data_IF_271223189431
#
_entry.id   IF_271223189431
#
_cell.length_a   1.000
_cell.length_b   1.000
_cell.length_c   1.000
_cell.angle_alpha   90.00
_cell.angle_beta   90.00
_cell.angle_gamma   90.00
#
_symmetry.space_group_name_H-M   'P 1'
#
loop_
_entity.id
_entity.type
_entity.pdbx_description
1 polymer ?
#
# COMPACT_ATOMS: atom_id res chain seq x y z
N UNK A 1 66.87 -21.47 51.67
CA UNK A 1 65.99 -21.13 53.10
C UNK A 1 64.69 -20.11 52.78
N UNK A 2 63.58 -20.12 52.69
CA UNK A 2 62.70 -18.78 53.31
C UNK A 2 62.43 -17.84 52.12
N UNK A 3 61.51 -17.53 51.59
CA UNK A 3 60.18 -18.19 51.49
C UNK A 3 58.76 -16.88 51.49
N UNK A 4 57.96 -17.06 51.17
CA UNK A 4 56.21 -16.37 51.53
C UNK A 4 56.17 -14.70 51.15
N UNK A 5 55.36 -14.48 50.72
CA UNK A 5 54.00 -14.30 50.30
C UNK A 5 54.14 -12.73 49.32
N UNK A 6 52.95 -12.53 48.73
CA UNK A 6 51.67 -13.49 47.82
C UNK A 6 50.98 -13.02 47.95
N UNK A 7 50.19 -12.32 46.25
CA UNK A 7 48.82 -11.79 46.44
C UNK A 7 47.91 -12.72 45.23
N UNK A 8 46.88 -13.95 45.54
CA UNK A 8 46.09 -14.14 44.73
C UNK A 8 45.09 -12.52 44.72
N UNK A 9 44.33 -12.14 43.28
CA UNK A 9 43.46 -11.40 42.65
C UNK A 9 42.65 -12.39 42.18
N UNK A 10 41.45 -13.06 42.07
CA UNK A 10 40.82 -13.33 41.58
C UNK A 10 39.67 -12.54 41.08
N UNK A 11 39.93 -12.19 39.60
CA UNK A 11 39.09 -11.19 39.09
C UNK A 11 38.47 -12.58 38.15
N UNK A 12 37.29 -13.02 38.41
CA UNK A 12 36.65 -13.77 37.91
C UNK A 12 35.20 -13.82 37.50
N UNK A 13 35.01 -12.24 37.01
CA UNK A 13 33.97 -12.29 35.83
C UNK A 13 33.89 -13.04 34.96
N UNK A 14 32.70 -13.84 34.86
CA UNK A 14 32.29 -14.58 34.04
C UNK A 14 31.38 -13.41 32.69
N UNK A 15 32.41 -12.73 32.06
CA UNK A 15 31.52 -11.86 31.19
C UNK A 15 31.22 -12.81 30.14
N UNK A 16 29.41 -12.77 29.80
CA UNK A 16 29.35 -13.93 28.17
C UNK A 16 30.36 -13.33 27.30
N UNK A 17 31.43 -13.57 26.91
CA UNK A 17 31.90 -13.20 25.50
C UNK A 17 31.42 -14.30 24.20
N UNK A 18 29.72 -13.96 23.86
CA UNK A 18 28.99 -14.04 22.61
C UNK A 18 30.14 -13.55 21.62
N UNK A 19 30.71 -14.58 20.71
CA UNK A 19 31.91 -14.51 19.71
C UNK A 19 30.85 -13.03 18.82
N UNK A 20 31.56 -11.84 18.51
CA UNK A 20 31.33 -10.86 18.01
C UNK A 20 30.37 -11.18 16.34
N UNK A 21 29.17 -10.23 16.16
CA UNK A 21 28.53 -10.58 15.16
C UNK A 21 29.20 -10.21 14.23
N UNK A 22 28.94 -11.28 13.31
CA UNK A 22 29.74 -10.75 11.82
C UNK A 22 28.51 -10.65 10.60
N UNK A 23 28.49 -9.43 10.43
CA UNK A 23 27.36 -8.81 9.34
C UNK A 23 28.32 -9.20 7.99
N UNK A 24 27.27 -9.85 6.98
CA UNK A 24 27.76 -10.29 6.02
C UNK A 24 26.31 -8.89 5.29
N UNK A 25 27.03 -8.88 3.75
CA UNK A 25 25.51 -8.40 2.99
C UNK A 25 25.28 -9.84 2.41
N UNK A 26 23.88 -9.39 2.37
CA UNK A 26 22.35 -10.79 2.10
C UNK A 26 22.01 -10.04 0.65
N UNK A 27 20.69 -8.51 0.93
CA UNK A 27 19.77 -8.12 -0.22
C UNK A 27 20.61 -6.73 -0.17
N UNK A 28 19.96 -5.91 -1.60
CA UNK A 28 19.60 -4.92 -1.48
C UNK A 28 18.21 -4.73 -2.30
N UNK A 29 17.62 -3.31 -2.12
CA UNK A 29 16.08 -2.88 -3.08
C UNK A 29 16.64 -1.69 -3.73
N UNK A 30 15.96 -1.21 -4.58
CA UNK A 30 16.44 0.17 -5.05
C UNK A 30 17.44 -0.22 -6.33
N UNK A 31 16.63 -0.22 -7.45
CA UNK A 31 17.43 -0.05 -8.84
C UNK A 31 17.94 1.31 -9.44
N UNK A 32 19.27 1.56 -9.13
CA UNK A 32 19.78 2.76 -9.67
C UNK A 32 20.01 3.30 -11.17
N UNK A 33 19.37 3.66 -11.80
CA UNK A 33 19.63 4.13 -12.67
C UNK A 33 21.05 4.83 -13.17
N UNK A 34 21.50 4.45 -14.16
CA UNK A 34 22.99 5.01 -14.36
C UNK A 34 23.33 6.28 -14.97
N UNK A 35 23.63 7.33 -14.05
CA UNK A 35 23.55 8.84 -14.18
C UNK A 35 22.35 9.87 -13.82
N UNK A 36 21.58 8.97 -12.97
CA UNK A 36 20.46 9.48 -12.13
C UNK A 36 20.65 9.56 -10.80
N UNK A 37 20.40 10.49 -10.28
CA UNK A 37 20.27 10.63 -8.74
C UNK A 37 19.46 10.09 -8.36
N UNK A 38 19.36 9.23 -6.66
CA UNK A 38 18.13 9.34 -6.16
C UNK A 38 17.18 10.75 -5.93
N UNK A 39 16.08 10.60 -6.20
CA UNK A 39 14.99 11.38 -5.94
C UNK A 39 14.70 11.14 -4.63
N UNK A 40 14.19 12.57 -3.99
CA UNK A 40 14.46 13.30 -2.90
C UNK A 40 13.24 12.01 -2.57
N UNK A 41 12.22 12.19 -3.09
CA UNK A 41 10.90 11.36 -2.59
C UNK A 41 11.01 9.95 -2.22
N UNK A 42 12.12 9.42 -2.73
CA UNK A 42 12.81 7.67 -2.83
C UNK A 42 13.42 7.30 -1.27
N UNK A 43 13.69 8.46 -0.52
CA UNK A 43 14.90 8.14 0.15
C UNK A 43 13.83 7.40 1.31
N UNK A 44 14.24 6.72 1.94
CA UNK A 44 13.44 5.38 3.25
C UNK A 44 13.34 6.94 4.26
N UNK A 45 12.59 7.45 4.65
CA UNK A 45 12.87 7.95 5.86
C UNK A 45 11.68 6.89 7.47
N UNK A 46 11.49 5.66 6.98
CA UNK A 46 11.08 5.12 7.92
C UNK A 46 10.82 3.19 7.65
N UNK A 47 11.55 2.95 8.57
CA UNK A 47 11.17 1.23 8.70
C UNK A 47 11.30 0.20 9.52
N UNK A 48 10.39 -0.48 9.55
CA UNK A 48 9.94 -1.21 10.30
C UNK A 48 9.66 -2.58 10.40
N UNK A 49 9.94 -3.76 11.00
CA UNK A 49 9.75 -5.05 10.96
C UNK A 49 8.44 -5.23 11.66
N UNK A 50 7.63 -6.39 11.39
CA UNK A 50 6.51 -7.20 12.58
C UNK A 50 7.40 -8.18 13.39
N UNK A 51 6.36 -8.17 14.29
CA UNK A 51 6.90 -8.76 15.59
C UNK A 51 7.60 -10.12 15.38
N UNK A 52 7.04 -10.86 14.57
CA UNK A 52 7.99 -12.35 13.73
C UNK A 52 8.70 -12.20 12.98
N UNK A 53 9.11 -11.00 12.46
CA UNK A 53 10.02 -10.50 11.62
C UNK A 53 9.92 -10.82 10.08
N UNK A 54 8.76 -11.79 9.41
CA UNK A 54 8.20 -12.25 8.52
C UNK A 54 7.57 -11.21 7.68
N UNK A 55 7.59 -10.14 7.99
CA UNK A 55 7.31 -8.93 7.19
C UNK A 55 7.76 -8.07 7.70
N UNK A 56 8.23 -6.97 6.22
CA UNK A 56 9.09 -5.83 7.02
C UNK A 56 7.93 -4.47 5.98
N UNK A 57 8.10 -3.09 6.48
CA UNK A 57 7.60 -2.28 6.12
C UNK A 57 8.84 -1.23 5.81
N UNK A 58 9.06 -0.35 5.04
CA UNK A 58 9.46 0.53 4.66
C UNK A 58 8.66 2.20 3.73
N UNK A 59 8.92 3.49 4.63
CA UNK A 59 8.02 4.67 4.15
C UNK A 59 9.04 5.00 3.62
N UNK A 60 9.00 6.19 2.39
CA UNK A 60 9.48 7.00 2.05
C UNK A 60 9.16 8.95 2.56
N UNK A 61 10.59 9.93 1.82
CA UNK A 61 9.81 11.34 1.46
C UNK A 61 8.85 11.04 0.82
N UNK A 62 8.40 10.58 -0.47
CA UNK A 62 7.58 10.52 -1.20
C UNK A 62 6.02 10.06 -0.79
N UNK A 63 5.98 10.01 0.51
CA UNK A 63 4.41 9.60 1.12
C UNK A 63 4.12 8.08 0.89
N UNK A 64 4.69 7.46 0.24
CA UNK A 64 4.05 5.94 -0.15
C UNK A 64 5.13 4.90 1.27
N UNK A 65 3.80 3.67 1.58
CA UNK A 65 4.63 2.60 2.28
C UNK A 65 4.68 1.16 1.41
N UNK A 66 5.95 0.98 1.43
CA UNK A 66 6.22 -0.77 0.85
C UNK A 66 6.55 -1.68 1.86
N UNK A 67 5.59 -2.80 1.55
CA UNK A 67 5.59 -4.13 2.50
C UNK A 67 6.29 -4.89 1.45
N UNK A 68 7.46 -5.88 2.81
CA UNK A 68 8.16 -7.24 1.92
C UNK A 68 7.62 -8.34 2.92
N UNK A 69 8.17 -9.70 2.27
CA UNK A 69 7.38 -10.44 2.76
C UNK A 69 8.56 -11.50 2.72
N UNK A 70 8.77 -12.63 4.13
CA UNK A 70 10.39 -12.76 4.41
C UNK A 70 9.90 -14.71 3.20
N UNK A 71 10.73 -14.73 2.70
CA UNK A 71 10.75 -16.11 1.82
C UNK A 71 11.27 -17.22 2.61
N UNK A 72 12.06 -17.29 3.34
CA UNK A 72 12.27 -18.54 4.04
C UNK A 72 11.18 -19.36 4.74
N UNK A 73 10.29 -19.11 5.10
CA UNK A 73 9.01 -20.10 5.88
C UNK A 73 8.24 -20.44 4.63
N UNK A 74 8.29 -20.63 3.60
CA UNK A 74 7.71 -20.90 2.59
C UNK A 74 8.27 -21.88 1.86
N UNK A 75 9.45 -22.66 2.05
CA UNK A 75 10.11 -23.60 1.85
C UNK A 75 10.51 -24.43 2.96
N UNK A 76 8.99 -25.22 3.50
CA UNK A 76 8.94 -25.91 4.37
C UNK A 76 8.47 -27.13 3.30
N UNK A 77 10.33 -28.01 3.34
CA UNK A 77 10.86 -28.55 3.00
C UNK A 77 10.19 -30.55 3.51
N UNK A 78 10.88 -31.20 2.41
CA UNK A 78 10.00 -32.49 2.82
C UNK A 78 10.17 -33.29 3.95
N UNK A 79 9.41 -33.87 4.77
CA UNK A 79 10.20 -34.91 6.20
C UNK A 79 11.50 -35.41 6.41
N UNK A 80 12.26 -35.20 4.86
CA UNK A 80 13.21 -36.32 4.75
C UNK A 80 14.28 -35.06 4.38
N UNK A 81 14.13 -33.43 4.71
CA UNK A 81 15.34 -32.64 4.74
C UNK A 81 15.47 -32.50 5.84
N UNK A 82 14.91 -32.30 6.96
CA UNK A 82 15.04 -31.87 8.00
C UNK A 82 16.14 -32.95 8.74
N UNK A 83 16.30 -34.12 8.60
CA UNK A 83 17.77 -34.67 8.44
C UNK A 83 18.77 -34.72 8.06
N UNK A 84 18.36 -33.51 7.54
CA UNK A 84 20.28 -33.25 6.95
C UNK A 84 20.18 -31.84 7.12
N UNK A 85 19.80 -31.25 8.10
CA UNK A 85 19.42 -29.86 8.35
C UNK A 85 20.77 -29.45 9.39
N UNK A 86 21.22 -30.56 9.94
CA UNK A 86 21.93 -30.35 11.21
C UNK A 86 23.03 -29.53 10.82
N UNK A 87 23.44 -29.58 9.90
CA UNK A 87 24.99 -28.79 9.38
C UNK A 87 24.79 -27.61 8.00
N UNK A 88 23.59 -27.39 7.72
CA UNK A 88 23.04 -26.29 6.72
C UNK A 88 22.37 -25.38 7.18
N UNK A 89 22.55 -24.50 8.35
CA UNK A 89 21.96 -23.61 9.19
C UNK A 89 21.37 -22.86 8.39
N UNK A 90 20.12 -22.41 7.93
CA UNK A 90 18.79 -21.87 7.33
C UNK A 90 19.82 -20.53 6.43
N UNK A 91 19.49 -20.36 5.31
CA UNK A 91 19.80 -19.89 4.20
C UNK A 91 19.55 -18.33 5.16
N UNK A 92 20.42 -17.46 4.64
CA UNK A 92 19.96 -15.57 5.57
C UNK A 92 18.69 -14.68 5.22
N UNK A 93 17.58 -14.62 5.84
CA UNK A 93 16.24 -14.01 5.83
C UNK A 93 16.59 -13.08 4.44
N UNK A 94 16.10 -13.91 3.32
CA UNK A 94 15.19 -12.94 2.07
C UNK A 94 13.99 -12.35 2.36
N UNK A 95 13.98 -11.29 1.75
CA UNK A 95 12.72 -10.40 1.43
C UNK A 95 12.16 -10.63 -0.09
N UNK A 96 11.05 -10.50 -0.44
CA UNK A 96 10.73 -10.05 -1.48
C UNK A 96 9.21 -9.30 -1.38
N UNK A 97 9.52 -8.55 -2.40
CA UNK A 97 8.68 -7.43 -2.59
C UNK A 97 6.91 -8.11 -2.60
N UNK A 98 6.39 -7.04 -1.54
CA UNK A 98 4.70 -7.76 -1.40
C UNK A 98 3.89 -6.62 -2.15
N UNK A 99 3.75 -5.78 -1.83
CA UNK A 99 2.87 -4.30 -2.51
C UNK A 99 3.37 -3.10 -2.02
N UNK A 100 2.58 -2.38 -2.41
CA UNK A 100 2.92 -0.90 -1.51
C UNK A 100 1.72 0.00 -2.10
N UNK A 101 1.28 1.22 -1.34
CA UNK A 101 0.57 2.18 -1.26
C UNK A 101 0.70 3.53 -0.69
N UNK A 102 0.13 4.37 -1.82
CA UNK A 102 0.45 5.78 -1.48
C UNK A 102 -0.53 5.82 0.13
N UNK A 103 0.24 6.53 1.10
CA UNK A 103 -0.39 6.52 2.55
C UNK A 103 -0.65 7.88 2.58
N UNK A 104 0.49 8.97 2.21
CA UNK A 104 0.09 10.28 2.41
C UNK A 104 0.27 11.08 1.09
N UNK A 105 -0.08 12.29 1.54
CA UNK A 105 -0.48 13.26 -0.76
C UNK A 105 -0.22 14.78 0.11
N UNK A 106 0.87 15.38 -0.57
CA UNK A 106 1.43 16.58 -0.10
C UNK A 106 0.01 17.50 0.00
N UNK A 107 0.22 18.09 1.08
CA UNK A 107 -1.37 18.96 1.62
C UNK A 107 -0.28 20.59 2.05
N UNK A 108 -1.34 21.39 1.79
CA UNK A 108 -0.82 22.99 2.19
C UNK A 108 -2.35 23.30 3.09
N UNK A 109 -1.57 24.03 4.48
CA UNK A 109 -2.22 24.54 5.14
C UNK A 109 -2.54 26.05 5.32
N UNK A 110 -3.57 26.53 4.30
CA UNK A 110 -3.54 28.01 3.59
C UNK A 110 -4.17 28.96 4.96
N UNK A 111 -4.84 28.81 6.35
CA UNK A 111 -4.78 29.38 7.70
C UNK A 111 -3.57 29.61 7.99
N UNK A 112 -2.65 28.39 8.26
CA UNK A 112 -1.17 28.95 9.07
C UNK A 112 0.07 28.78 7.53
N UNK A 113 -0.49 28.84 6.29
CA UNK A 113 0.33 29.20 5.20
C UNK A 113 1.62 27.73 6.06
N UNK A 114 1.35 26.81 5.94
CA UNK A 114 2.22 25.45 6.02
C UNK A 114 1.60 24.62 5.17
N UNK A 115 3.36 23.89 4.18
CA UNK A 115 3.63 23.37 3.58
C UNK A 115 3.53 21.62 4.30
N UNK A 116 2.88 20.68 4.29
CA UNK A 116 3.00 19.71 4.82
C UNK A 116 3.25 18.53 4.05
N UNK A 117 4.66 18.08 4.19
CA UNK A 117 4.99 16.89 3.92
C UNK A 117 4.57 15.31 4.02
N UNK A 118 3.96 14.95 2.44
CA UNK A 118 3.62 13.55 2.39
C UNK A 118 4.41 12.17 3.28
N UNK A 119 6.10 12.82 3.83
CA UNK A 119 6.97 11.83 4.23
C UNK A 119 6.23 11.23 5.52
N UNK A 120 6.88 9.92 5.35
CA UNK A 120 6.50 9.03 6.39
C UNK A 120 7.57 8.97 7.34
N UNK A 121 7.00 9.59 8.53
CA UNK A 121 7.68 9.98 10.08
C UNK A 121 7.98 8.35 10.47
N UNK A 122 7.19 7.68 11.06
CA UNK A 122 7.07 6.69 11.42
C UNK A 122 6.12 5.79 11.01
N UNK A 123 6.36 4.13 10.73
CA UNK A 123 5.61 3.20 10.40
C UNK A 123 5.33 2.16 11.94
N UNK A 124 3.77 1.33 11.89
CA UNK A 124 4.28 0.43 13.24
C UNK A 124 3.17 -0.51 12.93
N UNK A 125 3.52 -1.56 12.45
CA UNK A 125 2.68 -2.74 12.69
C UNK A 125 1.87 -2.93 13.86
N UNK A 126 0.71 -3.39 13.48
CA UNK A 126 -0.96 -4.02 14.24
C UNK A 126 -0.42 -5.33 13.83
N UNK A 127 -1.42 -5.88 15.06
CA UNK A 127 -1.47 -7.46 15.13
C UNK A 127 -2.72 -7.81 14.04
N UNK A 128 -1.64 -8.67 13.13
CA UNK A 128 -2.74 -9.34 11.98
C UNK A 128 -3.23 -10.06 12.83
N UNK A 129 -4.71 -10.18 11.49
CA UNK A 129 -6.03 -10.32 12.21
C UNK A 129 -6.88 -10.70 10.97
N UNK A 130 -7.73 -12.20 10.43
CA UNK A 130 -8.00 -12.53 9.67
C UNK A 130 -7.75 -12.56 8.11
N UNK A 131 -6.09 -12.75 8.42
CA UNK A 131 -5.27 -12.69 7.09
C UNK A 131 -5.36 -11.42 6.51
N UNK A 132 -5.26 -10.20 7.51
CA UNK A 132 -4.98 -8.91 7.16
C UNK A 132 -4.33 -8.21 7.65
N UNK A 133 -3.26 -8.18 7.20
CA UNK A 133 -1.76 -6.77 7.82
C UNK A 133 -2.86 -5.50 8.26
N UNK A 134 -2.22 -4.98 9.16
CA UNK A 134 -2.45 -4.01 10.04
C UNK A 134 -1.37 -2.90 10.09
N UNK A 135 -1.15 -1.52 9.94
CA UNK A 135 -0.17 -1.04 9.92
C UNK A 135 -0.77 0.14 10.22
N UNK A 136 0.14 1.25 11.31
CA UNK A 136 0.38 2.73 10.93
C UNK A 136 1.47 3.44 10.80
N UNK A 137 0.81 4.38 9.78
CA UNK A 137 2.10 4.90 9.18
C UNK A 137 1.35 6.86 9.69
N UNK A 138 2.66 7.56 9.90
CA UNK A 138 2.30 8.86 10.35
C UNK A 138 2.65 10.18 9.45
N UNK A 139 2.28 11.36 9.09
CA UNK A 139 3.10 12.01 8.64
C UNK A 139 3.41 13.31 9.60
N UNK A 140 3.21 14.74 9.40
CA UNK A 140 3.06 15.76 10.85
C UNK A 140 1.85 16.36 11.35
N UNK A 141 0.82 15.81 9.89
CA UNK A 141 -0.71 16.44 10.53
C UNK A 141 -1.88 14.94 10.80
N UNK A 142 -1.22 13.60 9.79
CA UNK A 142 -2.28 12.73 10.24
C UNK A 142 -1.44 11.54 10.88
N UNK A 143 -2.29 10.59 11.79
CA UNK A 143 -1.72 9.13 11.93
C UNK A 143 -2.82 8.40 10.93
N UNK A 144 -2.50 7.62 10.27
CA UNK A 144 -3.45 6.67 8.96
C UNK A 144 -3.41 5.46 9.44
N UNK A 145 -4.51 4.43 9.34
CA UNK A 145 -4.54 3.26 10.17
C UNK A 145 -4.88 2.29 9.07
N UNK A 146 -4.06 1.69 8.07
CA UNK A 146 -4.15 0.81 7.03
C UNK A 146 -4.51 -0.82 7.45
N UNK A 147 -5.34 -1.28 6.45
CA UNK A 147 -5.74 -2.59 5.93
C UNK A 147 -5.06 -3.28 4.80
N UNK A 148 -4.38 -3.73 4.48
CA UNK A 148 -3.49 -4.50 3.69
C UNK A 148 -4.08 -5.92 3.43
N UNK A 149 -5.01 -6.22 2.30
CA UNK A 149 -5.43 -7.56 2.19
C UNK A 149 -5.52 -8.10 1.12
N UNK A 150 -5.74 -9.22 0.87
CA UNK A 150 -5.90 -10.24 -0.26
C UNK A 150 -7.46 -9.94 -0.65
N UNK A 151 -7.44 -9.81 -1.95
CA UNK A 151 -9.20 -9.73 -2.29
C UNK A 151 -9.13 -10.13 -3.51
N UNK A 152 -10.29 -11.30 -4.03
CA UNK A 152 -10.64 -11.76 -5.20
C UNK A 152 -10.94 -10.61 -6.01
N UNK A 153 -10.63 -10.46 -6.98
CA UNK A 153 -11.03 -9.29 -7.78
C UNK A 153 -11.59 -10.26 -9.54
N UNK A 154 -13.00 -9.58 -9.40
CA UNK A 154 -13.55 -10.41 -10.50
C UNK A 154 -13.00 -9.39 -11.66
N UNK A 155 -11.93 -10.21 -12.99
CA UNK A 155 -11.82 -9.62 -14.16
C UNK A 155 -13.08 -9.61 -14.83
N UNK A 156 -13.28 -7.95 -15.53
CA UNK A 156 -14.23 -8.22 -16.51
C UNK A 156 -14.47 -8.02 -18.04
N UNK A 157 -14.93 -8.77 -18.93
CA UNK A 157 -14.50 -8.45 -20.40
C UNK A 157 -14.01 -7.06 -21.17
N UNK A 158 -13.60 -6.51 -21.51
CA UNK A 158 -13.73 -5.27 -22.38
C UNK A 158 -15.03 -5.09 -23.39
N UNK A 159 -15.88 -3.63 -22.91
CA UNK A 159 -16.86 -3.36 -23.70
C UNK A 159 -16.29 -2.95 -25.34
N UNK A 160 -17.04 -3.82 -26.52
CA UNK A 160 -16.50 -2.84 -28.01
C UNK A 160 -17.45 -1.38 -28.13
N UNK A 161 -16.50 -0.73 -27.16
CA UNK A 161 -17.10 1.00 -28.08
C UNK A 161 -16.32 1.47 -28.30
N UNK A 162 -15.71 1.04 -29.41
CA UNK A 162 -14.86 1.62 -30.20
C UNK A 162 -15.05 3.51 -30.84
N UNK A 163 -14.24 4.17 -30.09
CA UNK A 163 -14.58 5.83 -30.33
C UNK A 163 -14.05 6.21 -31.83
N UNK A 164 -14.75 5.48 -33.20
CA UNK A 164 -14.00 5.81 -34.24
C UNK A 164 -15.07 6.12 -35.34
N UNK A 165 -15.90 7.11 -34.89
CA UNK A 165 -16.55 8.20 -35.93
C UNK A 165 -16.91 9.20 -35.22
N UNK A 166 -15.97 10.03 -34.70
CA UNK A 166 -15.73 11.45 -34.20
C UNK A 166 -14.69 12.05 -35.00
N UNK A 167 -14.65 11.84 -36.42
CA UNK A 167 -13.34 12.81 -37.02
C UNK A 167 -13.94 13.08 -38.52
N UNK A 168 -15.47 14.07 -38.34
CA UNK A 168 -15.05 14.73 -40.20
C UNK A 168 -16.37 15.68 -39.42
N UNK A 169 -15.85 17.20 -39.44
CA UNK A 169 -16.26 18.48 -39.80
C UNK A 169 -17.77 18.37 -39.05
N UNK A 170 -18.56 19.12 -38.00
CA UNK A 170 -18.78 20.61 -38.82
C UNK A 170 -19.25 21.34 -37.82
N UNK A 171 -18.65 22.67 -37.52
CA UNK A 171 -18.79 23.79 -36.53
C UNK A 171 -20.35 23.79 -35.69
N UNK A 172 -20.82 23.14 -34.54
CA UNK A 172 -21.48 23.98 -34.00
C UNK A 172 -21.05 23.83 -32.46
N UNK A 173 -20.93 25.15 -31.36
CA UNK A 173 -20.86 25.86 -30.66
C UNK A 173 -22.06 25.06 -29.86
N UNK A 174 -21.58 23.96 -28.74
CA UNK A 174 -22.40 23.50 -27.47
C UNK A 174 -21.87 23.64 -26.19
N UNK A 175 -22.54 24.84 -25.61
CA UNK A 175 -21.80 25.29 -24.56
C UNK A 175 -23.07 24.55 -23.16
N UNK A 176 -22.62 23.49 -22.43
CA UNK A 176 -23.47 23.08 -21.34
C UNK A 176 -22.88 22.84 -20.62
N UNK A 177 -22.73 23.95 -19.48
CA UNK A 177 -22.10 23.33 -17.98
C UNK A 177 -23.60 22.56 -17.40
N UNK A 178 -23.43 21.26 -16.86
CA UNK A 178 -23.78 20.37 -16.39
C UNK A 178 -24.49 20.89 -15.15
N UNK A 179 -24.86 21.65 -14.76
CA UNK A 179 -25.19 21.66 -13.22
C UNK A 179 -26.21 21.00 -13.20
N UNK A 180 -26.27 20.09 -11.63
CA UNK A 180 -27.38 19.06 -11.38
C UNK A 180 -28.85 19.49 -11.06
N UNK A 181 -29.68 18.52 -11.53
CA UNK A 181 -31.10 18.91 -11.00
C UNK A 181 -31.28 17.59 -10.87
N UNK A 182 -31.71 17.12 -10.00
CA UNK A 182 -33.10 17.35 -9.16
C UNK A 182 -34.37 16.32 -9.46
N UNK A 183 -34.75 15.52 -8.85
CA UNK A 183 -35.61 14.41 -9.07
C UNK A 183 -37.01 15.45 -8.68
N UNK A 184 -38.11 14.63 -9.14
CA UNK A 184 -39.47 14.45 -8.81
C UNK A 184 -40.09 13.80 -10.08
N UNK A 185 -40.74 12.92 -9.99
CA UNK A 185 -42.25 12.02 -9.93
C UNK A 185 -43.04 11.86 -10.82
N UNK A 186 -43.35 11.30 -11.20
CA UNK A 186 -45.39 10.98 -11.56
C UNK A 186 -46.29 12.05 -12.38
N UNK A 187 -46.61 12.05 -13.38
CA UNK A 187 -47.76 12.55 -13.95
C UNK A 187 -48.34 12.08 -15.57
N UNK A 188 -49.05 11.22 -15.53
CA UNK A 188 -49.30 10.76 -17.00
C UNK A 188 -50.97 11.24 -16.97
N UNK A 189 -51.35 11.46 -18.32
CA UNK A 189 -52.56 11.81 -18.94
C UNK A 189 -52.76 11.17 -20.38
N UNK A 190 -53.99 10.90 -20.41
CA UNK A 190 -54.10 10.23 -22.02
C UNK A 190 -54.57 11.01 -23.54
N UNK A 191 -54.07 9.73 -24.47
CA UNK A 191 -54.90 9.93 -25.23
C UNK A 191 -55.51 11.32 -26.36
N UNK A 192 -54.89 11.52 -27.56
CA UNK A 192 -55.65 11.82 -28.05
C UNK A 192 -55.22 11.05 -30.23
N UNK A 193 -55.88 10.26 -30.26
CA UNK A 193 -55.32 10.28 -31.96
C UNK A 193 -55.59 11.14 -33.04
N UNK A 194 -54.45 11.15 -34.36
CA UNK A 194 -55.38 10.92 -35.51
C UNK A 194 -53.60 10.68 -36.68
N UNK A 195 -53.96 10.33 -37.78
CA UNK A 195 -53.03 10.32 -38.60
C UNK A 195 -52.02 9.80 -39.03
N UNK A 196 -51.63 8.90 -39.13
CA UNK A 196 -50.58 8.29 -40.46
C UNK A 196 -50.40 9.33 -41.44
N UNK A 197 -49.33 9.61 -41.77
CA UNK A 197 -49.02 9.74 -43.15
C UNK A 197 -47.83 8.61 -43.14
N UNK A 198 -47.49 7.89 -43.98
CA UNK A 198 -45.84 7.00 -44.23
C UNK A 198 -45.07 8.15 -44.90
N UNK A 199 -43.92 8.40 -44.11
CA UNK A 199 -42.85 8.70 -45.10
C UNK A 199 -42.18 7.59 -44.91
N UNK A 200 -41.70 6.92 -46.08
CA UNK A 200 -40.92 5.45 -45.36
C UNK A 200 -39.41 5.82 -45.62
N UNK A 201 -38.69 6.57 -44.23
CA UNK A 201 -37.54 6.03 -44.10
C UNK A 201 -37.20 4.50 -44.14
N UNK A 202 -36.70 4.38 -44.72
CA UNK A 202 -35.70 3.36 -45.17
C UNK A 202 -34.75 3.57 -43.69
N UNK A 203 -34.77 2.73 -42.81
CA UNK A 203 -33.44 2.37 -42.00
C UNK A 203 -32.35 1.97 -42.74
N UNK A 204 -31.64 2.47 -43.32
CA UNK A 204 -30.45 1.85 -43.39
C UNK A 204 -29.68 1.19 -42.82
N UNK A 205 -29.38 -0.77 -42.83
CA UNK A 205 -29.00 -1.38 -41.62
C UNK A 205 -27.72 -1.10 -41.63
N UNK A 206 -27.19 -0.06 -41.62
CA UNK A 206 -25.79 0.44 -41.10
C UNK A 206 -25.75 -0.29 -39.81
N UNK A 207 -25.85 -1.27 -39.48
CA UNK A 207 -25.98 -2.51 -38.18
C UNK A 207 -25.03 -1.58 -37.08
N UNK A 208 -25.60 -1.57 -35.94
CA UNK A 208 -25.35 -1.62 -34.67
C UNK A 208 -24.11 -2.59 -34.26
N UNK A 209 -22.95 -2.17 -34.06
CA UNK A 209 -22.01 -3.24 -34.01
C UNK A 209 -22.67 -4.19 -32.72
N UNK A 210 -22.57 -4.86 -32.57
CA UNK A 210 -23.33 -6.04 -31.59
C UNK A 210 -22.62 -5.74 -30.33
N UNK A 211 -23.26 -4.52 -29.36
CA UNK A 211 -23.17 -4.40 -28.14
C UNK A 211 -22.32 -5.99 -27.32
N UNK A 212 -21.22 -5.99 -26.78
CA UNK A 212 -21.04 -6.82 -25.91
C UNK A 212 -20.70 -6.81 -24.45
N UNK A 213 -22.09 -7.30 -23.57
CA UNK A 213 -21.71 -6.67 -22.07
C UNK A 213 -20.91 -7.22 -21.32
N UNK A 214 -20.24 -6.90 -20.13
CA UNK A 214 -19.47 -6.82 -19.69
C UNK A 214 -19.66 -8.56 -18.96
N UNK A 215 -18.91 -9.72 -19.42
CA UNK A 215 -19.23 -10.74 -18.68
C UNK A 215 -17.72 -10.98 -17.71
N UNK A 216 -17.60 -11.97 -16.71
CA UNK A 216 -16.54 -11.97 -15.59
C UNK A 216 -15.58 -12.84 -16.57
N UNK A 217 -14.61 -12.94 -17.00
CA UNK A 217 -13.42 -13.21 -17.90
C UNK A 217 -12.40 -13.87 -17.09
N UNK A 218 -12.48 -14.00 -15.35
CA UNK A 218 -11.65 -14.43 -14.70
C UNK A 218 -11.87 -14.39 -12.95
N UNK A 219 -10.83 -14.77 -11.96
CA UNK A 219 -11.07 -14.15 -10.61
C UNK A 219 -9.45 -14.16 -10.37
N UNK A 220 -8.87 -12.56 -9.87
CA UNK A 220 -7.33 -12.19 -9.83
C UNK A 220 -7.48 -11.90 -8.18
N UNK A 221 -6.08 -12.83 -7.70
CA UNK A 221 -6.10 -12.07 -6.79
C UNK A 221 -4.92 -10.93 -6.43
N UNK A 222 -5.75 -10.27 -6.21
CA UNK A 222 -5.40 -8.75 -5.79
C UNK A 222 -5.63 -7.72 -4.34
N UNK A 223 -3.45 -7.84 -4.13
CA UNK A 223 -3.38 -7.15 -2.50
C UNK A 223 -4.14 -5.86 -2.32
N UNK A 224 -4.81 -5.29 -1.59
CA UNK A 224 -5.79 -4.10 -1.27
C UNK A 224 -5.32 -3.52 -0.19
N UNK A 225 -4.94 -2.22 0.04
CA UNK A 225 -4.31 -1.35 0.78
C UNK A 225 -5.71 -0.76 0.90
N UNK A 226 -5.82 -0.31 2.26
CA UNK A 226 -7.75 0.51 2.08
C UNK A 226 -6.97 1.11 4.01
N UNK A 227 -7.33 2.60 3.72
CA UNK A 227 -7.11 3.43 5.13
C UNK A 227 -8.47 3.19 6.10
N UNK A 228 -8.47 2.77 6.91
CA UNK A 228 -9.65 1.94 7.71
C UNK A 228 -10.01 3.49 8.47
N UNK A 229 -8.83 4.28 9.02
CA UNK A 229 -9.06 5.27 10.20
C UNK A 229 -7.68 6.45 9.70
N UNK A 230 -8.44 7.96 9.66
CA UNK A 230 -7.44 8.65 9.91
C UNK A 230 -7.54 9.43 11.02
N UNK A 231 -6.48 9.70 11.84
CA UNK A 231 -6.60 10.50 13.11
C UNK A 231 -5.76 12.02 12.91
N UNK A 232 -7.07 13.30 12.51
CA UNK A 232 -6.34 14.37 12.74
C UNK A 232 -5.33 14.67 14.19
N UNK A 233 -5.12 16.02 13.69
CA UNK A 233 -4.30 16.68 15.14
C UNK A 233 -2.82 16.36 15.23
N UNK A 234 -2.19 15.42 14.55
CA UNK A 234 -1.22 14.97 14.90
C UNK A 234 -0.06 15.63 14.78
N UNK A 235 -0.18 17.30 14.83
CA UNK A 235 0.69 18.21 14.53
C UNK A 235 0.37 19.19 16.07
N UNK A 236 -0.69 18.52 16.83
CA UNK A 236 -0.42 19.22 17.96
C UNK A 236 -0.13 18.11 19.06
N UNK A 237 1.14 17.24 18.37
CA UNK A 237 2.03 16.31 19.14
C UNK A 237 3.27 16.38 18.36
N UNK A 238 4.42 16.18 19.36
CA UNK A 238 5.65 16.12 18.41
C UNK A 238 5.78 14.52 18.67
N UNK A 239 5.21 13.38 17.87
CA UNK A 239 5.64 11.84 17.47
C UNK A 239 6.96 11.32 17.17
N UNK A 240 7.18 11.16 18.47
CA UNK A 240 8.66 10.88 18.74
C UNK A 240 8.14 8.92 18.70
N UNK A 241 7.40 8.33 18.95
CA UNK A 241 6.82 7.12 18.39
C UNK A 241 5.84 6.67 19.02
N UNK A 242 4.93 5.41 18.23
CA UNK A 242 3.58 5.40 18.15
C UNK A 242 3.64 4.02 19.00
N UNK A 243 2.35 3.06 19.50
CA UNK A 243 2.14 2.13 20.27
C UNK A 243 0.85 1.23 19.59
N UNK A 244 0.37 0.47 19.39
CA UNK A 244 -0.69 -0.34 19.55
C UNK A 244 -1.42 -0.86 20.74
N UNK A 245 -1.05 0.25 21.78
CA UNK A 245 -2.21 -0.60 22.92
C UNK A 245 -3.44 0.72 22.41
N UNK A 246 -4.14 0.02 23.52
CA UNK A 246 -5.76 0.95 23.14
C UNK A 246 -6.01 2.18 24.09
N UNK A 247 -4.80 2.33 24.67
CA UNK A 247 -4.39 3.84 24.86
C UNK A 247 -3.27 4.26 24.06
N UNK A 248 -3.36 5.56 23.48
CA UNK A 248 -2.17 6.21 22.32
C UNK A 248 -1.49 6.51 23.77
N UNK A 249 -0.53 5.93 23.76
CA UNK A 249 1.09 6.41 24.05
C UNK A 249 2.07 7.18 22.95
N UNK A 250 1.27 8.51 22.95
CA UNK A 250 2.23 9.49 22.82
C UNK A 250 3.33 9.96 24.14
N UNK A 251 4.25 9.71 23.71
CA UNK A 251 5.31 9.76 25.10
C UNK A 251 5.43 11.33 24.76
N UNK A 252 4.81 11.60 25.45
CA UNK A 252 5.10 13.29 26.24
C UNK A 252 6.32 13.55 26.80
N UNK A 253 7.36 13.88 26.25
CA UNK A 253 8.77 14.55 27.55
C UNK A 253 8.62 16.26 26.54
#
# INVERSE_FOLDING_TARGET
MNGKVGSEAFDATPSSLLPPLEWKFSQVFGERIAGEGVQDVDFISAIQFDKSGDYLATGDKGGRVVLFERTDVKENSSRRDLEKLDYTICGHPEFRYKTEFQSHEPEFDYLKSLEIEEKINKIRWCQIANGALFILSTNDKTIKFWKVQEKKVKRLSVMNLDHSQAARNDNFACSCTASPKVSLTNGGYADSPYKYQSNDYEFSSAGFPSLRLPMVTGQEMSLVARCRRVYAHAHDYHINSISNNRFVCAVMT
#
